data_IF_080860291929
#
_entry.id   IF_080860291929
#
_cell.length_a   1.000
_cell.length_b   1.000
_cell.length_c   1.000
_cell.angle_alpha   90.00
_cell.angle_beta   90.00
_cell.angle_gamma   90.00
#
_symmetry.space_group_name_H-M   'P 1'
#
loop_
_entity.id
_entity.type
_entity.pdbx_description
1 polymer ?
#
# COMPACT_ATOMS: atom_id res chain seq x y z
N UNK A 1 29.01 70.93 12.17
CA UNK A 1 29.08 69.98 13.27
C UNK A 1 27.73 70.55 14.40
N UNK A 2 27.20 71.70 14.54
CA UNK A 2 26.13 72.16 15.52
C UNK A 2 24.85 71.66 15.30
N UNK A 3 24.68 71.68 14.06
CA UNK A 3 23.05 70.61 13.54
C UNK A 3 22.92 69.68 14.01
N UNK A 4 23.77 68.62 14.31
CA UNK A 4 23.72 67.39 14.84
C UNK A 4 23.58 67.18 16.20
N UNK A 5 24.36 67.84 16.98
CA UNK A 5 24.15 67.77 18.28
C UNK A 5 22.83 68.56 18.80
N UNK A 6 22.68 69.55 18.28
CA UNK A 6 20.77 70.25 18.44
C UNK A 6 20.21 69.11 18.31
N UNK A 7 19.97 68.33 16.96
CA UNK A 7 18.86 67.30 16.79
C UNK A 7 19.04 66.04 17.78
N UNK A 8 20.53 65.84 18.69
CA UNK A 8 20.43 64.54 19.03
C UNK A 8 20.12 65.09 20.41
N UNK A 9 19.87 66.21 20.89
CA UNK A 9 19.67 66.77 22.18
C UNK A 9 17.97 67.07 22.09
N UNK A 10 17.24 67.46 21.14
CA UNK A 10 15.90 67.45 21.04
C UNK A 10 15.48 66.38 21.19
N UNK A 11 16.01 65.14 21.14
CA UNK A 11 15.74 63.42 20.35
C UNK A 11 16.52 62.55 21.66
N UNK A 12 17.03 63.12 22.73
CA UNK A 12 17.91 62.28 23.29
C UNK A 12 17.12 61.40 24.37
N UNK A 13 15.78 61.83 24.86
CA UNK A 13 14.78 60.97 25.32
C UNK A 13 14.42 59.89 24.49
N UNK A 14 14.20 59.91 23.19
CA UNK A 14 13.81 58.87 22.22
C UNK A 14 14.97 57.76 21.98
N UNK A 15 16.23 58.63 21.89
CA UNK A 15 17.33 57.74 21.07
C UNK A 15 17.58 56.72 22.72
N UNK A 16 17.26 57.17 23.73
CA UNK A 16 17.71 56.68 25.02
C UNK A 16 16.81 55.46 25.10
N UNK A 17 15.51 55.46 24.67
CA UNK A 17 14.68 54.48 24.98
C UNK A 17 14.46 53.60 24.16
N UNK A 18 14.64 53.64 22.57
CA UNK A 18 15.24 52.96 21.40
C UNK A 18 16.84 52.17 21.88
N UNK A 19 17.55 52.63 22.54
CA UNK A 19 19.43 52.25 22.90
C UNK A 19 18.28 51.11 24.00
N UNK A 20 17.53 51.54 25.12
CA UNK A 20 17.47 50.28 25.41
C UNK A 20 16.31 49.21 25.33
N UNK A 21 15.80 49.40 24.44
CA UNK A 21 14.81 48.44 24.09
C UNK A 21 15.86 47.50 23.36
N UNK A 22 16.78 47.89 22.02
CA UNK A 22 18.09 47.31 22.05
C UNK A 22 18.64 46.67 22.67
N UNK A 23 19.37 46.96 23.66
CA UNK A 23 19.99 46.22 24.64
C UNK A 23 19.28 45.21 25.24
N UNK A 24 17.97 45.20 25.32
CA UNK A 24 16.72 44.40 26.14
C UNK A 24 16.86 43.07 25.32
N UNK A 25 16.55 43.56 24.27
CA UNK A 25 16.04 42.53 23.35
C UNK A 25 17.85 41.83 22.90
N UNK A 26 18.76 41.92 22.75
CA UNK A 26 20.32 41.66 22.54
C UNK A 26 20.72 40.50 23.99
N UNK A 27 20.21 41.34 24.60
CA UNK A 27 20.26 40.39 26.21
C UNK A 27 19.44 39.52 26.29
N UNK A 28 18.19 39.40 26.05
CA UNK A 28 17.63 38.94 25.94
C UNK A 28 17.53 37.19 24.83
N UNK A 29 18.51 37.52 23.42
CA UNK A 29 18.70 36.14 22.49
C UNK A 29 19.65 35.76 23.18
N UNK A 30 20.93 36.85 23.91
CA UNK A 30 22.03 35.67 24.41
C UNK A 30 21.59 34.86 25.45
N UNK A 31 20.78 35.42 26.65
CA UNK A 31 20.22 34.48 27.33
C UNK A 31 19.70 33.07 26.83
N UNK A 32 18.89 33.12 25.83
CA UNK A 32 17.95 31.73 24.90
C UNK A 32 19.05 30.81 24.43
N UNK A 33 20.07 31.23 23.90
CA UNK A 33 21.03 30.66 23.58
C UNK A 33 21.87 30.09 24.42
N UNK A 34 22.16 31.12 25.61
CA UNK A 34 23.06 30.02 27.04
C UNK A 34 22.19 29.15 27.18
N UNK A 35 21.28 29.08 28.11
CA UNK A 35 20.42 28.50 28.45
C UNK A 35 20.00 27.32 27.49
N UNK A 36 20.15 26.91 26.05
CA UNK A 36 19.72 26.26 25.10
C UNK A 36 21.58 25.36 24.62
N UNK A 37 22.17 26.29 25.03
CA UNK A 37 23.92 25.52 25.12
C UNK A 37 23.80 24.60 26.45
N UNK A 38 23.47 25.22 27.55
CA UNK A 38 23.63 24.79 28.70
C UNK A 38 22.42 23.58 29.17
N UNK A 39 21.68 23.54 28.54
CA UNK A 39 20.36 22.29 28.63
C UNK A 39 21.11 21.30 27.84
N UNK A 40 21.81 21.60 26.60
CA UNK A 40 22.17 20.46 25.75
C UNK A 40 23.24 19.89 26.36
N UNK A 41 24.23 20.38 26.86
CA UNK A 41 25.67 19.77 27.46
C UNK A 41 25.39 18.92 28.63
N UNK A 42 23.54 18.81 29.33
CA UNK A 42 23.31 18.17 30.52
C UNK A 42 22.70 16.67 29.80
N UNK A 43 23.09 16.35 28.92
CA UNK A 43 22.30 15.00 28.46
C UNK A 43 23.59 14.06 28.07
N UNK A 44 23.75 13.18 29.18
CA UNK A 44 24.60 12.26 29.04
C UNK A 44 24.01 11.33 28.07
N UNK A 45 24.79 10.71 27.24
CA UNK A 45 24.59 9.33 26.22
C UNK A 45 24.62 8.33 26.80
N UNK A 46 23.70 8.09 27.56
CA UNK A 46 23.85 6.85 28.70
C UNK A 46 22.65 5.86 28.52
N UNK A 47 22.69 5.41 27.51
CA UNK A 47 21.67 4.15 26.90
C UNK A 47 22.77 2.69 26.76
N UNK A 48 24.03 2.79 27.72
CA UNK A 48 23.78 1.37 27.75
C UNK A 48 23.65 1.20 29.30
N UNK A 49 22.50 0.60 29.62
CA UNK A 49 21.89 0.04 30.65
C UNK A 49 21.68 -1.38 30.26
N UNK A 50 22.67 -2.49 30.68
CA UNK A 50 22.10 -3.89 30.73
C UNK A 50 20.97 -3.80 30.80
N UNK A 51 20.20 -4.74 30.05
CA UNK A 51 18.72 -5.18 30.24
C UNK A 51 19.42 -6.86 31.12
N UNK A 52 19.30 -7.26 31.75
CA UNK A 52 19.60 -8.15 32.55
C UNK A 52 19.52 -9.59 31.75
N UNK A 53 20.58 -10.44 31.81
CA UNK A 53 20.71 -11.91 30.92
C UNK A 53 19.15 -12.12 30.87
N UNK A 54 18.29 -12.55 30.07
CA UNK A 54 17.30 -13.92 30.58
C UNK A 54 17.92 -15.13 30.42
N UNK A 55 17.25 -16.08 30.94
CA UNK A 55 17.98 -17.45 30.69
C UNK A 55 17.92 -17.95 29.24
N UNK A 56 19.54 -18.02 29.04
CA UNK A 56 19.90 -18.22 27.74
C UNK A 56 19.14 -19.71 27.62
N UNK A 57 17.90 -19.99 26.75
CA UNK A 57 17.32 -21.01 25.86
C UNK A 57 18.66 -21.65 25.70
N UNK A 58 18.73 -22.76 26.32
CA UNK A 58 18.92 -24.18 25.71
C UNK A 58 18.65 -24.53 24.56
N UNK A 59 19.27 -24.04 23.13
CA UNK A 59 19.44 -23.80 22.28
C UNK A 59 19.13 -25.79 21.72
N UNK A 60 17.55 -26.03 22.75
CA UNK A 60 17.09 -27.24 21.47
C UNK A 60 17.87 -27.50 19.56
N UNK A 61 18.51 -28.35 19.60
CA UNK A 61 18.92 -28.56 18.85
C UNK A 61 17.73 -28.61 17.24
N UNK A 62 17.41 -27.73 16.55
CA UNK A 62 16.41 -27.37 15.58
C UNK A 62 16.84 -28.61 14.89
N UNK A 63 16.06 -29.67 14.87
CA UNK A 63 16.13 -31.00 13.84
C UNK A 63 16.54 -30.39 12.54
N UNK A 64 17.21 -30.49 11.90
CA UNK A 64 17.97 -30.50 10.76
C UNK A 64 16.60 -30.27 9.72
N UNK A 65 16.60 -29.03 8.64
CA UNK A 65 15.67 -28.89 7.93
C UNK A 65 15.33 -29.99 7.07
N UNK A 66 16.27 -31.70 6.69
CA UNK A 66 16.22 -32.37 6.16
C UNK A 66 15.08 -33.37 6.74
N UNK A 67 15.12 -33.19 8.18
CA UNK A 67 13.72 -34.03 8.59
C UNK A 67 12.79 -33.82 8.42
N UNK A 68 12.07 -32.05 8.49
CA UNK A 68 11.05 -32.07 7.70
C UNK A 68 11.24 -31.84 6.00
N UNK A 69 11.77 -32.58 5.58
CA UNK A 69 11.77 -32.86 3.86
C UNK A 69 10.49 -33.71 3.55
N UNK A 70 11.20 -34.68 4.32
CA UNK A 70 9.50 -36.25 3.84
C UNK A 70 8.12 -35.92 4.40
N UNK A 71 7.97 -34.76 5.21
CA UNK A 71 6.82 -34.54 5.88
C UNK A 71 6.12 -33.22 4.76
N UNK A 72 7.28 -32.22 3.97
CA UNK A 72 6.80 -31.80 3.45
C UNK A 72 6.40 -31.95 1.72
N UNK A 73 7.37 -32.68 1.85
CA UNK A 73 7.50 -33.82 0.03
C UNK A 73 6.60 -34.71 -0.10
N UNK A 74 5.83 -35.29 0.72
CA UNK A 74 4.51 -36.24 0.30
C UNK A 74 4.13 -36.94 1.28
N UNK A 75 4.48 -37.18 2.69
CA UNK A 75 3.71 -37.99 3.76
C UNK A 75 2.44 -37.82 4.25
N UNK A 76 2.10 -35.72 4.29
CA UNK A 76 0.95 -35.44 4.66
C UNK A 76 -0.45 -35.93 4.24
N UNK A 77 -0.15 -36.43 2.72
CA UNK A 77 -1.38 -36.06 2.15
C UNK A 77 -1.52 -37.70 1.26
N UNK A 78 -0.81 -38.38 0.85
CA UNK A 78 -0.59 -39.99 0.52
C UNK A 78 -1.42 -41.21 1.56
N UNK A 79 -1.88 -41.12 1.88
CA UNK A 79 -2.16 -42.72 1.94
C UNK A 79 -2.34 -43.41 0.88
N UNK A 80 -0.87 -44.49 1.28
CA UNK A 80 -0.42 -45.03 0.41
C UNK A 80 -0.68 -45.63 -0.83
N UNK A 81 -0.14 -44.86 -1.96
CA UNK A 81 -0.09 -45.22 -3.29
C UNK A 81 1.18 -44.64 -3.69
N UNK A 82 1.53 -45.59 -4.39
CA UNK A 82 2.95 -45.89 -4.62
C UNK A 82 3.78 -44.21 -5.85
N UNK A 83 4.98 -44.22 -5.62
CA UNK A 83 6.14 -43.45 -6.56
C UNK A 83 5.01 -43.24 -7.95
N UNK A 84 5.30 -42.35 -8.84
CA UNK A 84 5.38 -42.36 -10.07
C UNK A 84 5.81 -40.68 -10.56
N UNK A 85 6.95 -40.91 -10.58
CA UNK A 85 7.98 -39.84 -11.21
C UNK A 85 7.26 -40.02 -12.57
N UNK A 86 6.81 -39.27 -12.84
CA UNK A 86 6.31 -38.74 -14.58
C UNK A 86 6.86 -37.40 -14.68
N UNK A 87 8.48 -37.31 -15.01
CA UNK A 87 8.78 -36.17 -15.82
C UNK A 87 8.11 -35.98 -17.06
N UNK A 88 7.42 -34.88 -17.16
CA UNK A 88 6.76 -35.15 -18.69
C UNK A 88 6.99 -33.27 -19.14
N UNK A 89 7.70 -33.30 -19.93
CA UNK A 89 7.74 -31.74 -20.68
C UNK A 89 6.69 -31.97 -21.80
N UNK A 90 5.81 -31.68 -21.46
CA UNK A 90 4.98 -31.33 -22.88
C UNK A 90 4.63 -29.59 -22.75
N UNK A 91 5.69 -29.12 -24.14
CA UNK A 91 5.01 -28.40 -24.90
C UNK A 91 3.75 -28.96 -26.03
N UNK A 92 2.85 -28.04 -25.98
CA UNK A 92 1.49 -28.19 -26.64
C UNK A 92 0.60 -27.57 -26.01
N UNK A 93 -0.37 -26.51 -27.15
CA UNK A 93 -1.59 -25.92 -27.44
C UNK A 93 -2.34 -26.95 -26.85
N UNK A 94 -2.83 -27.50 -25.65
CA UNK A 94 -3.73 -28.70 -25.38
C UNK A 94 -4.88 -27.71 -24.07
N UNK A 95 -5.79 -27.60 -24.77
CA UNK A 95 -7.33 -27.05 -24.13
C UNK A 95 -7.12 -27.36 -22.97
N UNK A 96 -7.25 -26.35 -21.97
CA UNK A 96 -6.64 -26.40 -20.82
C UNK A 96 -8.11 -27.05 -19.81
N UNK A 97 -8.27 -28.54 -19.44
CA UNK A 97 -8.56 -28.99 -18.62
C UNK A 97 -9.83 -28.11 -17.41
N UNK A 98 -10.60 -28.37 -16.61
CA UNK A 98 -10.99 -27.92 -15.37
C UNK A 98 -10.51 -28.63 -14.41
N UNK A 99 -9.60 -27.45 -12.90
CA UNK A 99 -8.64 -27.65 -12.26
C UNK A 99 -9.68 -27.37 -11.00
N UNK A 100 -9.02 -27.59 -9.83
CA UNK A 100 -10.15 -27.36 -8.64
C UNK A 100 -8.53 -27.23 -7.83
N UNK A 101 -8.36 -25.84 -6.97
CA UNK A 101 -7.89 -25.81 -6.12
C UNK A 101 -7.93 -26.45 -4.62
N UNK A 102 -7.94 -27.17 -4.23
CA UNK A 102 -7.85 -27.60 -2.81
C UNK A 102 -7.13 -27.33 -1.76
N UNK A 103 -5.98 -26.84 -1.50
CA UNK A 103 -5.15 -26.22 -0.36
C UNK A 103 -3.88 -25.87 -1.59
N UNK A 104 -2.92 -25.18 -0.31
CA UNK A 104 -1.58 -24.78 -0.71
C UNK A 104 -0.98 -24.61 0.42
N UNK A 105 0.80 -25.00 0.43
CA UNK A 105 1.56 -24.80 1.41
C UNK A 105 2.47 -23.88 0.90
N UNK A 106 2.38 -22.29 1.76
CA UNK A 106 3.69 -21.77 1.22
C UNK A 106 4.82 -22.18 1.59
N UNK A 107 6.21 -21.33 1.15
CA UNK A 107 7.34 -21.92 1.92
C UNK A 107 8.24 -21.22 0.77
N UNK A 108 9.34 -21.59 0.68
CA UNK A 108 10.57 -21.27 -0.28
C UNK A 108 10.18 -22.15 -1.97
N UNK A 109 10.57 -22.01 -2.99
CA UNK A 109 10.23 -22.74 -4.25
C UNK A 109 10.41 -23.72 -4.38
N UNK A 110 11.03 -24.56 -3.29
CA UNK A 110 11.12 -25.92 -3.44
C UNK A 110 10.34 -26.76 -2.64
N UNK A 111 10.14 -25.64 -1.59
CA UNK A 111 8.64 -26.18 -0.32
C UNK A 111 7.43 -26.29 -0.79
N UNK A 112 7.04 -25.09 -1.99
CA UNK A 112 5.97 -24.65 -1.55
C UNK A 112 5.33 -25.65 -2.84
N UNK A 113 3.89 -26.09 -1.85
CA UNK A 113 2.92 -27.07 -3.00
C UNK A 113 1.60 -26.79 -3.06
N UNK A 114 1.01 -26.68 -4.55
CA UNK A 114 -0.24 -26.25 -4.06
C UNK A 114 -1.09 -27.87 -4.44
N UNK A 115 -2.39 -28.27 -3.40
CA UNK A 115 -2.68 -29.65 -4.12
C UNK A 115 -3.93 -29.10 -5.38
N UNK A 116 -4.19 -29.82 -6.03
CA UNK A 116 -4.80 -29.68 -7.43
C UNK A 116 -5.90 -30.65 -7.43
N UNK A 117 -6.97 -31.24 -7.75
CA UNK A 117 -7.99 -31.92 -8.41
C UNK A 117 -8.41 -31.31 -9.57
N UNK A 118 -7.91 -32.76 -10.34
CA UNK A 118 -8.55 -32.12 -11.87
C UNK A 118 -9.57 -33.05 -12.39
N UNK A 119 -10.89 -32.56 -12.85
CA UNK A 119 -12.01 -33.53 -12.68
C UNK A 119 -11.93 -34.52 -13.21
N UNK A 120 -12.12 -35.82 -12.44
CA UNK A 120 -12.00 -36.97 -12.37
C UNK A 120 -10.88 -37.93 -12.19
N UNK A 121 -10.21 -36.89 -11.17
CA UNK A 121 -9.35 -37.52 -10.79
C UNK A 121 -8.83 -37.11 -9.24
N UNK A 122 -7.87 -37.88 -8.69
CA UNK A 122 -7.89 -37.88 -7.36
C UNK A 122 -6.71 -36.19 -6.83
N UNK A 123 -6.71 -35.66 -5.73
CA UNK A 123 -5.92 -34.49 -5.65
C UNK A 123 -4.87 -34.77 -5.57
N UNK A 124 -3.79 -34.03 -6.18
CA UNK A 124 -2.28 -33.96 -6.14
C UNK A 124 -1.42 -33.14 -6.23
N UNK A 125 -0.21 -33.06 -5.38
CA UNK A 125 0.55 -31.81 -4.75
C UNK A 125 1.39 -31.83 -6.12
N UNK A 126 1.56 -30.34 -6.59
CA UNK A 126 2.10 -29.90 -7.91
C UNK A 126 3.27 -28.33 -7.20
N UNK A 127 4.64 -28.54 -7.80
CA UNK A 127 5.34 -27.88 -7.27
C UNK A 127 5.39 -26.58 -7.98
N UNK A 128 5.85 -25.30 -8.11
CA UNK A 128 6.02 -24.21 -8.71
C UNK A 128 6.95 -24.72 -9.81
N UNK A 129 6.91 -24.67 -10.92
CA UNK A 129 7.16 -25.15 -12.59
C UNK A 129 6.48 -26.37 -13.31
N UNK A 130 5.69 -26.98 -12.40
CA UNK A 130 5.06 -27.94 -12.92
C UNK A 130 3.46 -27.79 -13.24
N UNK A 131 3.30 -28.63 -14.57
CA UNK A 131 2.23 -28.36 -15.10
C UNK A 131 1.22 -29.44 -14.95
N UNK A 132 -0.36 -29.07 -14.83
CA UNK A 132 -1.75 -29.78 -14.65
C UNK A 132 -2.70 -29.47 -15.20
N UNK A 133 -2.79 -30.56 -16.46
CA UNK A 133 -4.10 -30.27 -16.99
C UNK A 133 -3.92 -29.01 -18.30
N UNK A 134 -3.08 -28.39 -18.53
CA UNK A 134 -2.29 -27.70 -19.31
C UNK A 134 -1.69 -26.33 -18.59
N UNK A 135 -2.19 -26.31 -17.23
CA UNK A 135 -2.21 -25.43 -16.42
C UNK A 135 -0.53 -25.32 -15.58
N UNK A 136 0.60 -24.37 -15.77
CA UNK A 136 1.85 -23.99 -15.21
C UNK A 136 1.60 -23.11 -13.89
N UNK A 137 2.03 -24.23 -12.62
CA UNK A 137 2.50 -23.09 -11.71
C UNK A 137 3.19 -22.71 -11.72
N UNK A 138 2.75 -21.31 -11.53
CA UNK A 138 3.82 -20.05 -11.70
C UNK A 138 4.58 -19.88 -10.12
N UNK A 139 3.19 -19.68 -9.30
CA UNK A 139 3.52 -18.90 -7.84
C UNK A 139 2.33 -20.08 -6.85
N UNK A 140 3.11 -19.85 -5.57
CA UNK A 140 2.13 -20.19 -4.53
C UNK A 140 1.79 -19.51 -3.44
N UNK A 141 0.87 -18.78 -3.24
CA UNK A 141 0.74 -17.50 -1.82
C UNK A 141 -0.18 -18.71 -0.72
N UNK A 142 -0.76 -17.77 -0.11
CA UNK A 142 -1.25 -18.24 1.14
C UNK A 142 -2.78 -18.76 1.29
N UNK A 143 -3.29 -18.35 0.32
CA UNK A 143 -4.71 -18.56 -0.44
C UNK A 143 -4.82 -19.05 -1.39
N UNK A 144 -4.11 -18.89 -2.56
CA UNK A 144 -4.08 -19.11 -3.76
C UNK A 144 -2.86 -19.48 -4.28
N UNK A 145 -3.23 -20.41 -5.59
CA UNK A 145 -2.02 -20.46 -6.34
C UNK A 145 -2.24 -19.38 -7.61
N UNK A 146 -1.23 -19.37 -8.46
CA UNK A 146 -1.20 -19.07 -9.97
C UNK A 146 -0.68 -19.81 -11.18
N UNK A 147 -1.39 -20.40 -12.10
CA UNK A 147 -1.22 -21.04 -12.90
C UNK A 147 -1.20 -20.25 -14.47
N UNK A 148 -0.27 -20.56 -15.01
CA UNK A 148 -0.16 -19.74 -16.40
C UNK A 148 -0.49 -21.08 -17.58
N UNK A 149 -1.53 -20.36 -18.49
CA UNK A 149 -2.50 -21.14 -19.55
C UNK A 149 -2.21 -20.12 -20.59
N UNK A 150 -1.23 -20.60 -21.81
CA UNK A 150 -0.82 -20.46 -22.80
C UNK A 150 -0.09 -19.07 -22.27
N UNK A 151 -0.44 -17.56 -22.99
CA UNK A 151 -0.28 -16.46 -22.74
C UNK A 151 -0.53 -16.13 -21.34
N UNK A 152 -1.86 -16.58 -20.73
CA UNK A 152 -2.63 -15.85 -19.78
C UNK A 152 -2.17 -16.39 -18.40
N UNK A 153 -1.98 -15.37 -17.35
CA UNK A 153 -1.85 -15.49 -16.02
C UNK A 153 -3.16 -16.03 -14.71
N UNK A 154 -3.06 -17.13 -14.47
CA UNK A 154 -4.89 -17.02 -13.57
C UNK A 154 -4.32 -17.43 -12.66
N UNK A 155 -4.84 -16.78 -11.62
CA UNK A 155 -5.19 -16.91 -10.05
C UNK A 155 -6.48 -17.38 -9.73
N UNK A 156 -6.07 -18.82 -9.10
CA UNK A 156 -6.90 -19.52 -8.37
C UNK A 156 -7.03 -19.73 -7.15
N UNK A 157 -7.92 -19.28 -6.35
CA UNK A 157 -8.11 -19.21 -4.80
C UNK A 157 -8.73 -20.96 -4.68
N UNK A 158 -8.09 -20.89 -3.09
CA UNK A 158 -8.43 -22.52 -2.68
C UNK A 158 -9.87 -22.96 -2.36
N UNK A 159 -10.52 -24.14 -2.88
CA UNK A 159 -11.72 -23.83 -2.70
C UNK A 159 -12.62 -23.83 -4.19
N UNK A 160 -11.70 -23.15 -5.03
CA UNK A 160 -12.18 -22.97 -6.39
C UNK A 160 -11.77 -23.31 -7.76
N UNK A 161 -12.52 -23.71 -8.39
CA UNK A 161 -12.53 -24.66 -9.94
C UNK A 161 -11.58 -23.30 -11.07
N UNK A 162 -11.01 -23.49 -11.86
CA UNK A 162 -10.23 -22.97 -12.89
C UNK A 162 -11.07 -22.25 -13.88
N UNK A 163 -12.18 -22.96 -14.06
CA UNK A 163 -13.52 -21.93 -14.88
C UNK A 163 -13.97 -20.53 -14.27
N UNK A 164 -14.21 -20.95 -12.64
CA UNK A 164 -14.60 -19.63 -11.97
C UNK A 164 -13.71 -18.04 -12.22
N UNK A 165 -12.58 -18.83 -12.15
CA UNK A 165 -11.08 -18.24 -11.88
C UNK A 165 -11.25 -17.24 -13.57
N UNK A 166 -11.27 -18.47 -14.64
CA UNK A 166 -11.08 -17.53 -15.50
C UNK A 166 -12.50 -16.88 -16.53
N UNK A 167 -13.59 -16.87 -15.93
CA UNK A 167 -14.29 -16.23 -15.59
C UNK A 167 -13.98 -14.56 -15.55
N UNK A 168 -13.49 -15.04 -13.95
CA UNK A 168 -13.42 -13.36 -13.06
C UNK A 168 -11.37 -12.66 -13.77
N UNK A 169 -10.52 -13.65 -14.45
CA UNK A 169 -10.12 -12.85 -15.70
C UNK A 169 -10.90 -11.83 -16.38
N UNK A 170 -11.29 -13.14 -17.40
CA UNK A 170 -12.48 -12.41 -18.60
C UNK A 170 -12.91 -11.48 -17.92
N UNK A 171 -13.70 -11.28 -16.68
CA UNK A 171 -14.57 -10.11 -16.25
C UNK A 171 -13.68 -9.04 -15.79
N UNK A 172 -12.19 -9.28 -15.82
CA UNK A 172 -11.05 -8.34 -15.51
C UNK A 172 -10.17 -7.42 -16.89
N UNK A 173 -10.51 -9.00 -17.61
CA UNK A 173 -10.05 -8.00 -19.11
C UNK A 173 -11.06 -7.53 -20.04
N UNK A 174 -12.27 -7.45 -19.70
CA UNK A 174 -13.43 -6.87 -20.26
C UNK A 174 -13.88 -5.63 -19.12
N UNK A 175 -13.32 -5.90 -18.20
CA UNK A 175 -13.56 -4.78 -17.27
C UNK A 175 -12.31 -3.30 -16.69
N UNK A 176 -11.81 -3.26 -18.52
CA UNK A 176 -11.06 -2.16 -18.93
C UNK A 176 -12.43 -1.31 -19.69
N UNK A 177 -13.91 -2.25 -19.37
CA UNK A 177 -14.93 -1.50 -19.96
C UNK A 177 -16.16 -1.87 -19.59
N UNK A 178 -16.17 -2.46 -18.30
CA UNK A 178 -17.48 -2.61 -16.94
C UNK A 178 -17.32 -2.36 -15.96
N UNK A 179 -17.64 -1.22 -15.62
CA UNK A 179 -18.33 -0.56 -14.57
C UNK A 179 -19.11 -1.37 -13.25
N UNK A 180 -18.12 -0.69 -12.53
CA UNK A 180 -18.46 -1.32 -11.14
C UNK A 180 -19.53 -0.84 -10.55
N UNK A 181 -20.64 -2.47 -9.76
CA UNK A 181 -21.39 -2.43 -9.11
C UNK A 181 -21.44 -1.12 -8.29
N UNK A 182 -22.59 -0.14 -8.03
CA UNK A 182 -22.83 1.36 -7.93
C UNK A 182 -21.33 2.23 -8.60
N UNK A 183 -21.65 2.90 -9.62
CA UNK A 183 -20.91 4.13 -10.13
C UNK A 183 -21.84 5.07 -9.80
N UNK A 184 -21.02 6.08 -8.71
CA UNK A 184 -21.85 7.34 -8.03
C UNK A 184 -21.33 8.37 -9.35
N UNK A 185 -21.73 9.07 -10.09
CA UNK A 185 -21.54 9.83 -10.72
C UNK A 185 -21.63 11.60 -9.62
N UNK A 186 -20.41 12.21 -9.57
CA UNK A 186 -20.73 13.75 -8.82
C UNK A 186 -20.44 14.43 -9.94
N UNK A 187 -21.37 15.42 -10.06
CA UNK A 187 -21.43 16.91 -11.03
C UNK A 187 -20.88 17.84 -10.07
N UNK A 188 -19.45 18.79 -10.10
CA UNK A 188 -18.86 19.47 -9.25
C UNK A 188 -19.01 20.83 -10.64
N UNK A 189 -19.14 22.00 -9.83
CA UNK A 189 -18.98 23.37 -10.94
C UNK A 189 -17.44 23.96 -10.50
N UNK A 190 -16.80 24.14 -11.37
CA UNK A 190 -15.36 24.58 -11.96
C UNK A 190 -14.96 25.68 -10.54
N UNK A 191 -15.83 26.56 -11.09
CA UNK A 191 -15.82 27.96 -9.66
C UNK A 191 -15.77 26.84 -8.32
N UNK A 192 -16.71 26.05 -7.47
CA UNK A 192 -16.81 25.23 -6.44
C UNK A 192 -15.36 24.52 -6.46
N UNK A 193 -15.28 23.91 -6.99
CA UNK A 193 -13.70 23.16 -7.37
C UNK A 193 -12.43 24.26 -7.06
N UNK A 194 -12.24 25.32 -7.83
CA UNK A 194 -11.14 25.90 -7.71
C UNK A 194 -11.67 27.07 -6.16
N UNK A 195 -12.80 26.79 -5.70
CA UNK A 195 -12.64 27.37 -3.98
C UNK A 195 -11.99 26.42 -3.16
N UNK A 196 -11.92 25.62 -3.44
CA UNK A 196 -12.05 24.24 -2.22
C UNK A 196 -10.32 24.05 -2.73
N UNK A 197 -9.96 24.01 -3.92
CA UNK A 197 -8.29 23.72 -4.40
C UNK A 197 -7.52 24.70 -3.93
N UNK A 198 -8.09 26.46 -3.77
CA UNK A 198 -7.06 27.61 -3.95
C UNK A 198 -6.66 27.32 -2.94
N UNK A 199 -6.29 26.61 -1.73
CA UNK A 199 -5.04 26.17 -0.68
C UNK A 199 -3.48 25.35 -1.62
N UNK A 200 -3.08 26.20 -1.23
CA UNK A 200 -1.36 26.16 -1.83
C UNK A 200 -1.41 24.61 -1.96
N UNK A 201 -0.26 24.07 -2.45
CA UNK A 201 0.01 22.13 -2.32
C UNK A 201 0.32 21.96 -0.76
N UNK A 202 0.49 22.64 -0.04
CA UNK A 202 0.84 22.17 1.72
C UNK A 202 -0.46 21.81 2.24
N UNK A 203 -1.13 23.04 2.25
CA UNK A 203 -2.80 22.47 2.22
C UNK A 203 -3.26 21.23 2.41
N UNK A 204 -2.98 20.92 1.25
CA UNK A 204 -3.75 19.37 1.21
C UNK A 204 -3.19 18.43 1.97
N UNK A 205 -1.71 18.14 2.34
CA UNK A 205 -1.53 17.48 3.54
C UNK A 205 -1.82 17.68 5.13
N UNK A 206 -2.30 19.04 5.25
CA UNK A 206 -2.80 20.00 6.06
C UNK A 206 -4.26 19.03 6.25
N UNK A 207 -5.11 19.31 5.81
CA UNK A 207 -6.52 18.79 5.17
C UNK A 207 -6.92 17.42 5.19
N UNK A 208 -6.02 16.53 4.71
CA UNK A 208 -6.12 15.52 4.75
C UNK A 208 -4.91 14.66 4.67
N UNK A 209 -5.61 13.57 5.53
CA UNK A 209 -4.50 12.86 6.05
C UNK A 209 -4.51 11.28 5.21
N UNK A 210 -3.26 10.76 4.61
CA UNK A 210 -3.50 9.36 3.87
C UNK A 210 -1.99 8.27 4.40
N UNK A 211 -2.79 7.46 4.55
CA UNK A 211 -1.28 6.40 4.31
C UNK A 211 -1.00 5.08 3.55
N UNK A 212 -0.32 4.92 2.79
CA UNK A 212 -0.12 3.30 1.51
C UNK A 212 -0.83 2.38 2.88
N UNK A 213 -2.01 1.47 1.69
CA UNK A 213 -1.92 0.66 2.59
C UNK A 213 -1.35 -0.72 1.71
N UNK A 214 -0.68 -1.55 3.02
CA UNK A 214 -0.05 -2.64 2.40
C UNK A 214 -1.03 -3.82 2.60
N UNK A 215 -1.11 -5.04 1.29
CA UNK A 215 -1.87 -6.45 1.69
C UNK A 215 -0.60 -7.67 1.44
N UNK A 216 -0.26 -8.02 2.40
CA UNK A 216 1.26 -9.21 1.86
C UNK A 216 2.07 -8.78 1.14
N UNK A 217 2.50 -7.54 1.73
CA UNK A 217 4.03 -7.03 0.85
C UNK A 217 3.85 -5.80 0.06
N UNK A 218 2.45 -6.30 -0.85
CA UNK A 218 2.37 -5.47 -2.03
C UNK A 218 1.70 -4.12 -1.15
N UNK A 219 1.91 -3.01 -2.53
CA UNK A 219 1.28 -1.95 -1.68
C UNK A 219 -0.67 -1.97 -2.85
N UNK A 220 -1.27 -1.75 -2.23
CA UNK A 220 -2.87 -2.18 -2.94
C UNK A 220 -3.52 -0.64 -3.20
N UNK A 221 -3.28 0.06 -2.61
CA UNK A 221 -3.83 1.66 -2.49
C UNK A 221 -3.60 2.89 -1.74
N UNK A 222 -4.09 3.61 -1.21
CA UNK A 222 -3.74 4.49 -0.58
C UNK A 222 -5.62 4.80 0.92
N UNK A 223 -5.10 4.50 1.66
CA UNK A 223 -6.29 4.86 2.56
C UNK A 223 -5.94 6.52 3.35
N UNK A 224 -7.27 6.80 3.05
CA UNK A 224 -7.94 7.65 3.98
C UNK A 224 -7.68 7.69 4.95
N UNK A 225 -6.87 8.14 6.25
CA UNK A 225 -7.24 8.37 7.23
C UNK A 225 -8.02 9.44 8.08
N UNK A 226 -7.73 10.40 7.18
CA UNK A 226 -8.83 11.74 7.74
C UNK A 226 -8.75 12.28 6.60
N UNK A 227 -9.82 12.97 7.09
CA UNK A 227 -10.91 13.99 5.25
C UNK A 227 -11.36 15.16 6.38
N UNK A 228 -10.71 16.13 6.10
CA UNK A 228 -11.82 17.71 6.68
C UNK A 228 -13.21 17.75 6.17
N UNK A 229 -13.95 17.75 6.73
CA UNK A 229 -15.80 17.95 6.12
C UNK A 229 -16.33 19.06 5.47
N UNK A 230 -15.42 20.36 5.60
CA UNK A 230 -15.43 21.70 4.75
C UNK A 230 -14.85 22.01 3.58
N UNK A 231 -13.32 21.20 4.27
CA UNK A 231 -12.17 21.85 3.39
C UNK A 231 -11.69 20.72 1.69
N UNK A 232 -12.00 19.38 2.86
CA UNK A 232 -11.18 18.46 1.58
C UNK A 232 -12.56 18.09 0.56
N UNK A 233 -11.72 18.27 -1.30
CA UNK A 233 -11.90 17.91 -2.22
C UNK A 233 -12.60 15.82 -2.06
N UNK A 234 -12.18 15.73 -1.51
CA UNK A 234 -12.27 14.10 -1.60
C UNK A 234 -13.31 13.97 -0.67
N UNK A 235 -13.69 14.54 0.24
CA UNK A 235 -14.93 14.08 0.83
C UNK A 235 -16.23 14.82 0.51
N UNK A 236 -16.08 15.88 -0.41
CA UNK A 236 -17.50 16.56 -0.85
C UNK A 236 -17.43 15.46 -2.02
N UNK A 237 -16.51 14.97 -2.75
CA UNK A 237 -16.89 14.13 -3.68
C UNK A 237 -17.37 12.46 -2.84
N UNK A 238 -17.86 12.42 -2.17
CA UNK A 238 -17.96 11.39 -1.08
C UNK A 238 -16.95 10.30 -0.65
N UNK A 239 -16.16 10.80 -0.73
CA UNK A 239 -15.07 9.82 -0.08
C UNK A 239 -15.09 9.89 1.55
N UNK A 240 -14.63 9.50 2.39
CA UNK A 240 -15.52 9.24 3.14
C UNK A 240 -13.93 8.46 4.16
N UNK A 241 -13.48 9.03 5.56
CA UNK A 241 -12.18 8.35 6.29
C UNK A 241 -12.52 6.93 6.61
N UNK A 242 -11.31 6.15 6.07
CA UNK A 242 -11.12 4.77 6.11
C UNK A 242 -11.40 3.77 4.65
N UNK A 243 -12.01 4.86 3.75
CA UNK A 243 -11.65 4.48 2.29
C UNK A 243 -10.17 4.22 2.21
N UNK A 244 -10.16 3.14 1.01
CA UNK A 244 -9.32 2.96 -0.07
C UNK A 244 -9.40 3.30 -0.92
N UNK A 245 -8.24 4.15 -1.51
CA UNK A 245 -8.41 4.59 -3.29
C UNK A 245 -7.36 3.61 -3.91
N UNK A 246 -7.94 2.76 -4.88
CA UNK A 246 -7.43 1.61 -5.34
C UNK A 246 -6.93 2.01 -6.76
N UNK A 247 -7.84 3.03 -7.81
CA UNK A 247 -7.53 3.00 -8.88
C UNK A 247 -7.95 4.71 -9.46
N UNK A 248 -7.28 5.30 -10.03
CA UNK A 248 -7.69 6.37 -11.10
C UNK A 248 -7.11 6.10 -12.05
N UNK A 249 -8.39 7.14 -12.96
CA UNK A 249 -8.52 6.85 -14.90
C UNK A 249 -8.00 5.56 -15.30
N UNK A 250 -8.09 4.24 -14.15
CA UNK A 250 -7.61 2.83 -15.04
C UNK A 250 -6.52 2.34 -14.00
N UNK A 251 -5.87 3.39 -13.81
CA UNK A 251 -4.53 3.26 -12.94
C UNK A 251 -4.38 3.09 -11.92
N UNK A 252 -3.02 2.17 -11.18
CA UNK A 252 -3.37 2.09 -9.72
C UNK A 252 -2.59 2.95 -9.02
N UNK A 253 -3.32 3.18 -7.85
CA UNK A 253 -2.72 4.49 -7.18
C UNK A 253 -1.66 3.56 -5.94
N UNK A 254 -0.22 3.55 -6.35
CA UNK A 254 0.42 2.23 -5.61
C UNK A 254 1.41 3.19 -5.04
N UNK A 255 1.74 4.45 -5.06
CA UNK A 255 2.36 5.68 -4.71
C UNK A 255 2.02 6.99 -4.46
N UNK A 256 3.20 7.33 -3.74
CA UNK A 256 2.62 8.97 -3.12
C UNK A 256 2.81 10.18 -4.47
N UNK A 257 3.31 9.05 -5.44
CA UNK A 257 3.54 10.47 -6.80
C UNK A 257 2.22 10.42 -7.83
N UNK A 258 1.57 9.24 -7.50
CA UNK A 258 0.38 8.72 -8.36
C UNK A 258 -0.91 9.51 -7.52
N UNK A 259 -0.76 9.93 -6.43
CA UNK A 259 -1.78 11.03 -5.82
C UNK A 259 -1.39 12.32 -5.95
N UNK A 260 -0.60 12.99 -5.99
CA UNK A 260 -0.36 14.22 -6.81
C UNK A 260 -0.60 14.49 -8.27
N UNK A 261 -0.33 12.75 -9.34
CA UNK A 261 -1.15 13.31 -10.44
C UNK A 261 -2.63 13.33 -10.08
N UNK A 262 -3.39 12.31 -9.67
CA UNK A 262 -4.96 12.32 -9.70
C UNK A 262 -5.24 14.00 -9.22
N UNK A 263 -4.33 15.02 -8.28
CA UNK A 263 -4.84 16.31 -7.87
C UNK A 263 -4.47 16.94 -9.24
N UNK A 264 -3.30 16.52 -9.57
CA UNK A 264 -2.92 17.80 -11.19
C UNK A 264 -4.32 16.94 -12.33
N UNK A 265 -4.44 16.11 -12.29
CA UNK A 265 -5.75 15.94 -13.55
C UNK A 265 -6.74 16.08 -12.96
N UNK A 266 -7.05 16.43 -11.31
CA UNK A 266 -8.45 17.05 -11.28
C UNK A 266 -8.53 18.75 -11.66
N UNK A 267 -7.67 19.47 -11.56
CA UNK A 267 -7.43 20.62 -12.01
C UNK A 267 -7.70 20.97 -13.91
N UNK A 268 -6.92 19.84 -14.66
CA UNK A 268 -7.13 19.82 -16.01
C UNK A 268 -7.98 19.41 -16.77
N UNK A 269 -8.73 17.94 -16.17
CA UNK A 269 -9.33 16.90 -16.78
C UNK A 269 -10.77 17.45 -16.63
N UNK A 270 -11.95 17.34 -16.93
CA UNK A 270 -13.02 17.70 -16.84
C UNK A 270 -13.76 16.43 -16.50
N UNK A 271 -13.33 15.15 -16.88
CA UNK A 271 -13.79 14.13 -16.28
C UNK A 271 -12.91 13.16 -15.76
N UNK A 272 -13.09 12.74 -14.81
CA UNK A 272 -12.09 11.80 -13.63
C UNK A 272 -13.04 10.27 -13.27
N UNK A 273 -11.82 9.39 -13.59
CA UNK A 273 -12.69 8.08 -12.63
C UNK A 273 -12.21 7.68 -11.61
N UNK A 274 -12.68 7.44 -10.12
CA UNK A 274 -11.72 6.61 -9.10
C UNK A 274 -12.51 5.53 -8.64
N UNK A 275 -11.82 4.52 -8.07
CA UNK A 275 -11.96 3.46 -7.98
C UNK A 275 -11.89 3.67 -6.15
N UNK A 276 -12.58 3.32 -5.58
CA UNK A 276 -12.72 3.30 -3.89
C UNK A 276 -13.20 2.55 -3.41
N UNK A 277 -12.52 1.19 -2.47
CA UNK A 277 -13.18 0.21 -1.57
C UNK A 277 -13.24 0.99 -0.34
N UNK A 278 -14.87 0.74 0.01
CA UNK A 278 -15.12 0.80 1.22
C UNK A 278 -16.13 -0.52 1.64
N UNK A 279 -15.48 -0.91 2.76
CA UNK A 279 -16.07 -2.37 3.38
C UNK A 279 -15.70 -3.04 2.43
N UNK A 280 -14.78 -3.74 1.76
CA UNK A 280 -14.60 -4.77 0.79
C UNK A 280 -14.86 -4.40 -0.63
N UNK A 281 -15.97 -3.74 -0.67
CA UNK A 281 -16.73 -3.46 -1.66
C UNK A 281 -15.84 -1.57 -2.83
N UNK A 282 -16.13 -2.24 -3.85
CA UNK A 282 -15.28 -1.44 -4.82
C UNK A 282 -16.70 -0.18 -5.67
N UNK A 283 -16.25 0.78 -5.25
CA UNK A 283 -17.16 1.81 -5.62
C UNK A 283 -16.36 2.58 -6.52
N UNK A 284 -17.31 3.00 -7.84
CA UNK A 284 -16.66 3.84 -8.79
C UNK A 284 -17.06 5.16 -8.68
N UNK A 285 -16.22 6.44 -8.11
CA UNK A 285 -16.81 7.69 -8.72
C UNK A 285 -16.39 8.52 -10.09
N UNK A 286 -17.39 8.71 -10.71
CA UNK A 286 -17.30 9.42 -12.08
C UNK A 286 -17.62 10.75 -11.52
N UNK A 287 -16.19 11.78 -11.80
CA UNK A 287 -16.29 12.75 -11.82
C UNK A 287 -16.49 13.94 -12.56
N UNK A 288 -17.55 14.62 -12.97
CA UNK A 288 -17.75 15.56 -14.04
C UNK A 288 -17.46 16.82 -13.84
N UNK A 289 -16.57 17.63 -14.21
CA UNK A 289 -16.29 19.52 -13.77
C UNK A 289 -16.76 20.39 -15.17
N UNK A 290 -17.48 21.07 -14.41
CA UNK A 290 -18.88 21.95 -15.53
C UNK A 290 -18.33 23.32 -15.44
#
# INVERSE_FOLDING_TARGET
MSDLLRRLQENIFLITIVTAVVLGLSLAYAASVGIGYYIRSQVPLNTSAARSAAPRPQSRSVPEASVFENIVTGAFFRGTAMLSAASGESEGTVAAGEITLMGVITGTRQTARALVMETGKEADAFSIGQSVAGYTVTGIGRSYATFKVGETSLRINVGEKSGQAQTRVNTQTTASNQKSESTQTVTLSRERFKKILTGNQADLLKYNKWTLKNHGGKIVGIKLVYLDPAKSFLYQLGARPGDILRRFNGEKLENQAKMLELYQSLMTQDKISVDVERGGKIITFDIVIQ
#
